data_IF_061784527247
#
_entry.id   IF_061784527247
#
_cell.length_a   1.000
_cell.length_b   1.000
_cell.length_c   1.000
_cell.angle_alpha   90.00
_cell.angle_beta   90.00
_cell.angle_gamma   90.00
#
_symmetry.space_group_name_H-M   'P 1'
#
loop_
_entity.id
_entity.type
_entity.pdbx_description
1 polymer ?
#
# COMPACT_ATOMS: atom_id res chain seq x y z
N UNK A 1 -0.20 -5.96 -9.83
CA UNK A 1 1.17 -5.17 -8.75
C UNK A 1 2.44 -5.56 -9.21
N UNK A 2 3.01 -4.39 -8.94
CA UNK A 2 4.28 -4.79 -10.00
C UNK A 2 5.81 -4.48 -8.83
N UNK A 3 7.01 -5.20 -9.20
CA UNK A 3 8.08 -4.96 -8.53
C UNK A 3 8.57 -3.32 -7.72
N UNK A 4 9.40 -3.41 -7.33
CA UNK A 4 10.00 -2.27 -6.44
C UNK A 4 11.83 -2.23 -6.66
N UNK A 5 12.28 -3.16 -7.11
CA UNK A 5 13.73 -3.56 -7.37
C UNK A 5 13.94 -2.02 -8.31
N UNK A 6 13.40 -1.95 -9.40
CA UNK A 6 14.07 -0.41 -10.37
C UNK A 6 13.29 0.35 -9.90
N UNK A 7 12.57 0.99 -8.81
CA UNK A 7 12.18 2.09 -8.96
C UNK A 7 12.56 3.42 -7.81
N UNK A 8 12.27 4.80 -7.84
CA UNK A 8 13.00 5.86 -7.47
C UNK A 8 12.85 5.70 -5.98
N UNK A 9 13.83 5.72 -5.14
CA UNK A 9 14.43 5.39 -3.32
C UNK A 9 12.54 6.15 -2.21
N UNK A 10 12.32 7.24 -3.40
CA UNK A 10 11.15 7.95 -2.52
C UNK A 10 9.83 7.07 -2.28
N UNK A 11 9.47 6.31 -3.66
CA UNK A 11 8.50 5.35 -3.91
C UNK A 11 8.93 3.70 -3.13
N UNK A 12 10.44 3.48 -3.31
CA UNK A 12 10.64 2.04 -2.21
C UNK A 12 10.32 2.43 -0.78
N UNK A 13 10.40 3.71 -0.35
CA UNK A 13 10.00 3.90 0.94
C UNK A 13 8.72 4.27 1.69
N UNK A 14 8.13 4.90 0.44
CA UNK A 14 6.49 4.59 0.44
C UNK A 14 5.86 3.21 0.75
N UNK A 15 6.57 1.82 -0.20
CA UNK A 15 6.31 1.04 -0.34
C UNK A 15 5.96 0.00 0.99
N UNK A 16 7.40 0.63 1.60
CA UNK A 16 8.30 0.11 2.91
C UNK A 16 7.65 0.15 4.38
N UNK A 17 7.11 1.94 4.34
CA UNK A 17 6.04 2.37 4.92
C UNK A 17 4.65 1.91 5.21
N UNK A 18 4.56 1.31 4.12
CA UNK A 18 3.28 0.63 4.17
C UNK A 18 3.18 -0.60 4.37
N UNK A 19 4.25 -1.62 4.92
CA UNK A 19 4.71 -2.81 5.23
C UNK A 19 4.99 -3.73 3.72
N UNK A 20 4.93 -3.21 2.77
CA UNK A 20 4.76 -4.00 1.38
C UNK A 20 6.21 -4.76 0.82
N UNK A 21 6.69 -5.27 1.57
CA UNK A 21 8.15 -5.42 1.48
C UNK A 21 8.72 -6.54 0.20
N UNK A 22 7.29 -7.31 -0.38
CA UNK A 22 7.42 -8.19 -1.51
C UNK A 22 6.36 -7.76 -2.60
N UNK A 23 6.74 -8.35 -3.58
CA UNK A 23 5.51 -8.49 -4.58
C UNK A 23 4.30 -9.38 -4.01
N UNK A 24 3.21 -9.30 -4.42
CA UNK A 24 1.98 -9.39 -3.72
C UNK A 24 1.84 -9.90 -1.97
N UNK A 25 2.52 -9.29 -1.36
CA UNK A 25 1.74 -9.36 -0.01
C UNK A 25 1.14 -8.31 0.12
N UNK A 26 0.14 -8.30 1.14
CA UNK A 26 -1.27 -7.20 1.38
C UNK A 26 -0.84 -7.21 2.94
N UNK A 27 -1.12 -5.88 3.26
CA UNK A 27 -1.56 -5.28 4.52
C UNK A 27 -3.01 -4.38 4.63
N UNK A 28 -3.24 -4.67 5.72
CA UNK A 28 -4.66 -3.87 5.94
C UNK A 28 -4.23 -2.68 6.81
N UNK A 29 -4.64 -1.27 6.19
CA UNK A 29 -4.42 -0.13 6.97
C UNK A 29 -5.82 0.73 7.04
N UNK A 30 -5.88 1.76 8.24
CA UNK A 30 -6.74 2.54 8.59
C UNK A 30 -6.84 3.25 7.28
N UNK A 31 -7.89 3.80 7.44
CA UNK A 31 -7.82 5.21 6.35
C UNK A 31 -8.22 6.50 6.62
N UNK A 32 -6.42 6.58 6.75
CA UNK A 32 -6.55 8.07 6.90
C UNK A 32 -5.70 8.85 5.42
N UNK A 33 -6.25 10.21 5.96
CA UNK A 33 -5.81 11.10 4.52
C UNK A 33 -4.19 10.79 4.27
N UNK A 34 -3.57 10.93 5.12
CA UNK A 34 -1.98 10.17 5.08
C UNK A 34 -1.90 8.90 4.66
N UNK A 35 -1.98 8.05 5.14
CA UNK A 35 -2.33 6.72 3.62
C UNK A 35 -2.89 6.86 2.40
N UNK A 36 -3.96 7.63 2.52
CA UNK A 36 -4.38 7.68 0.73
C UNK A 36 -3.53 8.12 0.20
N UNK A 37 -3.04 9.09 1.26
CA UNK A 37 -2.16 10.07 0.09
C UNK A 37 -0.79 9.61 -0.55
N UNK A 38 -0.47 8.75 0.46
CA UNK A 38 1.07 7.67 0.30
C UNK A 38 0.53 7.06 -0.80
N UNK A 39 -0.90 6.04 -1.02
CA UNK A 39 -1.01 4.95 -1.76
C UNK A 39 -1.31 6.12 -3.00
N UNK A 40 -1.62 7.24 -3.27
CA UNK A 40 -1.83 7.88 -4.32
C UNK A 40 -0.53 8.48 -5.24
N UNK A 41 0.11 8.50 -4.32
CA UNK A 41 1.54 8.72 -4.94
C UNK A 41 2.64 7.30 -5.78
N UNK A 42 2.11 6.14 -5.29
CA UNK A 42 2.43 4.65 -5.61
C UNK A 42 1.44 3.66 -6.49
N UNK A 43 -0.02 4.25 -6.86
CA UNK A 43 -1.27 3.55 -7.05
C UNK A 43 -0.71 2.76 -8.32
N UNK A 44 -0.29 3.12 -8.78
CA UNK A 44 0.37 1.66 -10.52
C UNK A 44 1.11 0.94 -9.81
N UNK A 45 1.54 1.14 -8.29
CA UNK A 45 2.44 -0.16 -7.94
C UNK A 45 1.44 -1.39 -7.07
N UNK A 46 0.41 -0.80 -6.79
CA UNK A 46 -0.21 -1.53 -5.51
C UNK A 46 -1.97 -1.40 -6.38
N UNK A 47 -2.05 -2.89 -5.62
CA UNK A 47 -3.77 -2.93 -5.54
C UNK A 47 -4.24 -2.21 -4.76
N UNK A 48 -5.16 -1.82 -4.55
CA UNK A 48 -6.25 -1.04 -3.01
C UNK A 48 -7.53 -1.92 -3.00
N UNK A 49 -7.82 -2.60 -1.88
CA UNK A 49 -9.29 -2.85 -1.96
C UNK A 49 -9.57 -2.47 -0.97
N UNK A 50 -11.01 -1.52 -0.71
CA UNK A 50 -11.85 -1.46 0.72
C UNK A 50 -12.48 -2.82 1.25
N UNK A 51 -11.80 -3.01 2.46
CA UNK A 51 -12.45 -4.52 3.61
C UNK A 51 -13.18 -3.71 4.30
N UNK A 52 -14.17 -3.96 3.97
CA UNK A 52 -15.42 -3.75 5.28
C UNK A 52 -15.35 -4.50 6.30
N UNK A 53 -14.86 -4.15 7.52
CA UNK A 53 -14.69 -5.50 8.41
C UNK A 53 -16.27 -5.43 8.75
N UNK A 54 -16.89 -6.75 8.78
CA UNK A 54 -17.94 -7.18 9.00
C UNK A 54 -17.92 -7.96 11.05
N UNK A 55 -18.16 -6.56 11.61
CA UNK A 55 -17.51 -7.38 12.49
C UNK A 55 -18.44 -8.29 13.41
N UNK A 56 -18.06 -9.38 13.37
CA UNK A 56 -18.67 -10.42 13.77
C UNK A 56 -18.92 -10.45 15.06
N UNK A 57 -19.61 -9.98 15.50
CA UNK A 57 -20.54 -10.15 16.96
C UNK A 57 -20.66 -11.59 17.66
#
# INVERSE_FOLDING_TARGET
VRSIIDRPLRQKRTIEALGLGRPNWERVHNDTPQIRGMINRVSHLVKVEEIVEETKE
#
